data_IF_877474033539
#
_entry.id   IF_877474033539
#
_cell.length_a   1.000
_cell.length_b   1.000
_cell.length_c   1.000
_cell.angle_alpha   90.00
_cell.angle_beta   90.00
_cell.angle_gamma   90.00
#
_symmetry.space_group_name_H-M   'P 1'
#
loop_
_entity.id
_entity.type
_entity.pdbx_description
1 polymer ?
#
# COMPACT_ATOMS: atom_id res chain seq x y z
N UNK A 1 19.23 -22.70 -11.20
CA UNK A 1 18.76 -22.08 -10.16
C UNK A 1 20.01 -20.75 -10.74
N UNK A 2 19.47 -19.91 -12.01
CA UNK A 2 20.03 -18.99 -12.57
C UNK A 2 19.13 -18.08 -13.25
N UNK A 3 18.87 -17.15 -12.47
CA UNK A 3 18.46 -15.33 -12.97
C UNK A 3 18.49 -14.36 -11.94
N UNK A 4 18.46 -14.88 -10.38
CA UNK A 4 18.12 -13.94 -9.33
C UNK A 4 19.57 -13.79 -8.89
N UNK A 5 20.56 -14.79 -8.87
CA UNK A 5 21.37 -14.87 -7.35
C UNK A 5 22.76 -13.88 -7.39
N UNK A 6 22.78 -13.33 -8.71
CA UNK A 6 23.31 -12.48 -9.00
C UNK A 6 23.10 -10.72 -9.08
N UNK A 7 21.90 -10.69 -8.66
CA UNK A 7 21.70 -9.55 -9.57
C UNK A 7 21.09 -8.88 -8.63
N UNK A 8 21.57 -7.42 -7.60
CA UNK A 8 20.71 -6.34 -7.33
C UNK A 8 18.85 -6.17 -7.44
N UNK A 9 18.42 -6.53 -6.63
CA UNK A 9 16.91 -5.86 -6.91
C UNK A 9 16.72 -4.83 -6.60
N UNK A 10 16.10 -3.63 -7.43
CA UNK A 10 15.80 -2.43 -6.75
C UNK A 10 14.42 -2.30 -6.52
N UNK A 11 13.77 -2.55 -4.93
CA UNK A 11 13.02 -2.42 -4.59
C UNK A 11 12.32 -0.81 -4.97
N UNK A 12 11.81 -0.49 -5.96
CA UNK A 12 11.36 0.79 -5.41
C UNK A 12 10.00 1.43 -4.96
N UNK A 13 9.37 0.27 -4.59
CA UNK A 13 8.27 0.38 -3.61
C UNK A 13 8.64 -0.56 -1.92
N UNK A 14 9.32 0.48 -1.25
CA UNK A 14 9.25 0.43 -0.01
C UNK A 14 8.80 1.12 1.17
N UNK A 15 8.12 0.46 2.44
CA UNK A 15 7.44 1.53 3.44
C UNK A 15 8.78 1.40 4.81
N UNK A 16 8.32 2.41 5.30
CA UNK A 16 8.57 2.13 7.01
C UNK A 16 7.41 2.81 7.61
N UNK A 17 7.26 2.22 8.85
CA UNK A 17 5.84 2.33 9.99
C UNK A 17 6.92 3.62 10.80
N UNK A 18 6.62 4.73 11.03
CA UNK A 18 6.74 6.13 11.89
C UNK A 18 6.41 5.70 13.10
N UNK A 19 7.08 6.26 14.14
CA UNK A 19 6.30 6.49 15.36
C UNK A 19 4.83 7.24 15.51
N UNK A 20 3.75 6.91 16.25
CA UNK A 20 2.35 7.42 16.64
C UNK A 20 2.43 9.09 16.36
N UNK A 21 3.94 9.31 17.27
CA UNK A 21 3.49 10.67 17.48
C UNK A 21 4.84 11.50 16.29
N UNK A 22 5.09 11.00 15.27
CA UNK A 22 6.12 11.70 14.45
C UNK A 22 6.03 13.01 13.95
N UNK A 23 4.58 12.84 13.51
CA UNK A 23 4.10 14.22 12.54
C UNK A 23 4.09 15.46 13.95
N UNK A 24 3.50 14.85 14.98
CA UNK A 24 3.59 15.83 16.43
C UNK A 24 5.18 16.36 16.65
N UNK A 25 5.73 15.61 16.90
CA UNK A 25 7.38 15.88 17.24
C UNK A 25 7.95 16.81 15.67
N UNK A 26 7.69 16.92 14.53
CA UNK A 26 8.02 17.74 13.63
C UNK A 26 7.54 18.88 13.13
N UNK A 27 6.23 19.26 13.57
CA UNK A 27 5.48 20.02 13.24
C UNK A 27 5.81 21.41 13.91
N UNK A 28 5.39 22.42 13.26
CA UNK A 28 5.18 24.14 14.14
C UNK A 28 3.99 23.95 14.64
N UNK A 29 4.16 25.08 15.82
CA UNK A 29 2.41 25.23 16.63
C UNK A 29 1.55 25.80 15.85
N UNK A 30 2.08 25.92 14.15
CA UNK A 30 0.73 26.39 13.29
C UNK A 30 0.51 25.09 12.72
N UNK A 31 1.24 24.04 11.89
CA UNK A 31 0.59 22.94 11.43
C UNK A 31 0.49 22.14 12.19
N UNK A 32 0.49 21.68 14.06
CA UNK A 32 -0.12 20.99 14.69
C UNK A 32 -1.38 20.88 14.83
N UNK A 33 -1.82 22.01 14.41
CA UNK A 33 -3.40 22.89 14.71
C UNK A 33 -3.73 21.44 13.54
N UNK A 34 -3.41 21.10 12.53
CA UNK A 34 -4.01 20.62 11.32
C UNK A 34 -3.66 18.69 11.47
N UNK A 35 -2.79 18.60 12.32
CA UNK A 35 -2.80 17.18 12.86
C UNK A 35 -3.61 16.39 13.20
N UNK A 36 -4.79 15.51 12.90
CA UNK A 36 -5.50 14.46 13.34
C UNK A 36 -5.01 13.49 14.32
N UNK A 37 -5.48 13.00 15.50
CA UNK A 37 -4.66 11.93 16.17
C UNK A 37 -4.50 10.93 15.36
N UNK A 38 -3.91 9.82 15.71
CA UNK A 38 -3.99 8.61 15.00
C UNK A 38 -5.09 7.80 15.41
N UNK A 39 -5.46 7.65 16.52
CA UNK A 39 -6.59 7.42 17.16
C UNK A 39 -7.84 7.77 16.89
N UNK A 40 -7.83 9.00 15.94
CA UNK A 40 -9.18 9.44 15.24
C UNK A 40 -9.35 9.10 14.00
N UNK A 41 -7.95 8.21 13.42
CA UNK A 41 -8.18 7.55 12.29
C UNK A 41 -9.36 6.76 11.74
N UNK A 42 -10.65 6.88 11.27
CA UNK A 42 -11.74 5.85 11.31
C UNK A 42 -10.97 5.39 10.28
N UNK A 43 -11.44 4.23 10.05
CA UNK A 43 -10.40 2.90 8.84
C UNK A 43 -11.65 3.45 7.44
N UNK A 44 -11.02 3.61 6.73
CA UNK A 44 -11.92 3.46 5.36
C UNK A 44 -12.98 2.49 5.17
N UNK A 45 -14.09 2.24 5.14
CA UNK A 45 -14.81 1.01 5.10
C UNK A 45 -14.59 -0.43 4.07
N UNK A 46 -14.14 -0.41 4.53
CA UNK A 46 -13.44 -2.07 3.51
C UNK A 46 -14.85 -1.86 2.55
N UNK A 47 -14.43 -1.82 1.37
CA UNK A 47 -15.72 -2.14 0.36
C UNK A 47 -15.25 -3.46 -0.20
N UNK A 48 -16.20 -4.69 0.56
CA UNK A 48 -16.26 -6.13 0.02
C UNK A 48 -16.62 -6.01 -1.32
N UNK A 49 -17.02 -5.56 -2.14
CA UNK A 49 -17.47 -5.36 -3.44
C UNK A 49 -16.07 -5.02 -4.09
N UNK A 50 -15.48 -4.05 -3.64
CA UNK A 50 -14.51 -4.10 -4.55
C UNK A 50 -13.08 -5.13 -4.45
N UNK A 51 -13.12 -5.98 -3.34
CA UNK A 51 -12.71 -7.04 -3.00
C UNK A 51 -12.71 -8.09 -3.61
N UNK A 52 -14.21 -8.40 -3.95
CA UNK A 52 -14.52 -9.34 -4.72
C UNK A 52 -14.53 -9.29 -6.08
N UNK A 53 -14.88 -8.03 -6.99
CA UNK A 53 -14.38 -7.58 -7.98
C UNK A 53 -12.62 -7.94 -8.38
N UNK A 54 -11.49 -7.32 -7.74
CA UNK A 54 -10.22 -7.79 -7.27
C UNK A 54 -10.28 -9.61 -7.65
N UNK A 55 -10.87 -10.10 -6.91
CA UNK A 55 -10.88 -12.15 -6.92
C UNK A 55 -11.08 -12.05 -8.48
N UNK A 56 -12.55 -11.83 -9.35
CA UNK A 56 -12.87 -12.11 -10.28
C UNK A 56 -11.50 -11.58 -11.39
N UNK A 57 -11.24 -10.57 -11.16
CA UNK A 57 -10.02 -10.12 -12.10
C UNK A 57 -8.67 -10.72 -11.67
N UNK A 58 -8.30 -11.29 -10.89
CA UNK A 58 -7.47 -12.31 -10.80
C UNK A 58 -8.31 -13.58 -11.20
N UNK A 59 -9.01 -14.09 -11.13
CA UNK A 59 -9.18 -15.65 -11.10
C UNK A 59 -9.51 -15.94 -13.18
N UNK A 60 -10.20 -14.13 -13.48
CA UNK A 60 -10.09 -13.97 -15.09
C UNK A 60 -8.58 -13.97 -15.68
N UNK A 61 -7.62 -13.71 -15.03
CA UNK A 61 -6.47 -13.19 -15.34
C UNK A 61 -5.55 -15.12 -15.76
N UNK A 62 -5.93 -15.43 -13.94
CA UNK A 62 -5.32 -16.92 -14.57
C UNK A 62 -6.06 -17.95 -15.37
N UNK A 63 -7.41 -17.79 -15.10
CA UNK A 63 -7.87 -18.65 -16.33
C UNK A 63 -7.60 -17.94 -18.18
N UNK A 64 -6.88 -17.17 -18.27
CA UNK A 64 -6.53 -16.51 -19.53
C UNK A 64 -5.17 -15.67 -19.43
N UNK A 65 -4.40 -16.59 -19.52
CA UNK A 65 -2.63 -16.54 -19.98
C UNK A 65 -2.54 -15.12 -21.23
N UNK A 66 -3.43 -15.22 -22.28
CA UNK A 66 -3.27 -13.98 -23.56
C UNK A 66 -3.68 -12.82 -22.93
N UNK A 67 -4.70 -12.67 -21.94
CA UNK A 67 -5.48 -11.48 -21.37
C UNK A 67 -4.03 -10.74 -20.98
N UNK A 68 -2.88 -11.09 -20.41
CA UNK A 68 -1.75 -10.51 -19.19
C UNK A 68 -0.64 -10.27 -20.54
N UNK A 69 -0.82 -10.84 -21.71
CA UNK A 69 -0.20 -10.72 -23.33
C UNK A 69 -0.47 -9.04 -23.25
N UNK A 70 0.42 -8.72 -23.47
CA UNK A 70 1.13 -7.27 -24.42
C UNK A 70 1.93 -7.42 -25.36
#
# INVERSE_FOLDING_TARGET
MTYAGNRRIIDVDSHLFELDDFLHAVATDEEAAFIRPMEAQTELPVSLEAIDRGREHLDRRNADPELMAK
#
